data_IF_212221431487
#
_entry.id   IF_212221431487
#
_cell.length_a   1.000
_cell.length_b   1.000
_cell.length_c   1.000
_cell.angle_alpha   90.00
_cell.angle_beta   90.00
_cell.angle_gamma   90.00
#
_symmetry.space_group_name_H-M   'P 1'
#
loop_
_entity.id
_entity.type
_entity.pdbx_description
1 polymer ?
#
# COMPACT_ATOMS: atom_id res chain seq x y z
N UNK A 1 -24.14 -14.36 19.73
CA UNK A 1 -23.83 -15.32 18.73
C UNK A 1 -23.61 -16.38 19.37
N UNK A 2 -24.34 -17.41 18.18
CA UNK A 2 -24.84 -18.96 18.70
C UNK A 2 -23.60 -19.62 18.42
N UNK A 3 -23.79 -21.02 19.27
CA UNK A 3 -22.60 -21.64 19.19
C UNK A 3 -22.89 -22.49 18.28
N UNK A 4 -23.84 -22.78 17.51
CA UNK A 4 -24.59 -23.54 16.25
C UNK A 4 -23.00 -23.09 14.95
N UNK A 5 -22.75 -22.08 14.91
CA UNK A 5 -21.42 -21.07 13.82
C UNK A 5 -20.22 -21.95 14.05
N UNK A 6 -19.88 -22.48 15.38
CA UNK A 6 -17.90 -22.88 15.52
C UNK A 6 -18.33 -24.66 15.03
N UNK A 7 -19.25 -25.00 15.08
CA UNK A 7 -19.44 -26.47 14.93
C UNK A 7 -19.37 -26.83 13.54
N UNK A 8 -20.23 -26.14 12.34
CA UNK A 8 -20.00 -26.21 10.60
C UNK A 8 -18.43 -25.81 10.73
N UNK A 9 -17.80 -24.89 11.23
CA UNK A 9 -16.11 -24.58 10.67
C UNK A 9 -15.58 -25.84 11.40
N UNK A 10 -15.52 -26.98 11.90
CA UNK A 10 -15.05 -28.21 12.40
C UNK A 10 -15.56 -29.27 11.50
N UNK A 11 -16.61 -29.18 11.41
CA UNK A 11 -16.85 -30.37 9.94
C UNK A 11 -16.01 -29.99 8.63
N UNK A 12 -16.08 -28.86 8.31
CA UNK A 12 -15.30 -28.30 6.97
C UNK A 12 -13.57 -28.57 7.07
N UNK A 13 -13.36 -28.44 7.90
CA UNK A 13 -11.77 -29.09 8.44
C UNK A 13 -11.60 -30.71 8.49
N UNK A 14 -12.63 -31.18 8.85
CA UNK A 14 -12.27 -32.81 8.31
C UNK A 14 -12.45 -33.57 6.76
N UNK A 15 -12.73 -32.62 6.05
CA UNK A 15 -13.22 -33.20 4.62
C UNK A 15 -11.77 -33.10 3.86
N UNK A 16 -10.94 -32.47 4.10
CA UNK A 16 -9.83 -32.13 2.76
C UNK A 16 -8.60 -33.03 3.12
N UNK A 17 -8.69 -33.70 4.25
CA UNK A 17 -7.62 -34.87 4.30
C UNK A 17 -7.29 -36.05 3.29
N UNK A 18 -6.48 -35.62 1.91
CA UNK A 18 -6.13 -37.12 1.41
C UNK A 18 -5.60 -37.98 1.90
N UNK A 19 -5.81 -39.22 2.67
CA UNK A 19 -5.25 -40.07 3.73
C UNK A 19 -4.41 -41.23 2.26
N UNK A 20 -2.97 -41.31 2.09
CA UNK A 20 -2.78 -42.09 1.45
C UNK A 20 -3.02 -44.11 2.44
N UNK A 21 -3.97 -44.55 1.78
CA UNK A 21 -4.09 -45.65 2.65
C UNK A 21 -2.70 -46.84 2.12
N UNK A 22 -2.45 -47.19 3.22
CA UNK A 22 -1.53 -48.15 3.33
C UNK A 22 -2.35 -49.16 3.70
N UNK A 23 -2.13 -50.08 2.82
CA UNK A 23 -2.35 -51.08 2.20
C UNK A 23 -2.17 -52.34 3.46
N UNK A 24 -2.71 -53.09 4.25
CA UNK A 24 -1.75 -53.87 5.43
C UNK A 24 -2.20 -55.07 4.43
N UNK A 25 -1.31 -55.88 3.75
CA UNK A 25 -0.84 -57.36 3.53
C UNK A 25 -0.79 -58.38 4.62
N UNK A 26 -1.70 -59.27 5.37
CA UNK A 26 -1.28 -60.28 5.57
C UNK A 26 -0.78 -61.73 5.14
N UNK A 27 0.18 -61.97 5.02
CA UNK A 27 0.31 -63.03 5.00
C UNK A 27 1.39 -63.49 6.30
N UNK A 28 1.60 -64.67 6.89
CA UNK A 28 1.98 -65.65 7.64
C UNK A 28 2.95 -66.18 7.21
N UNK A 29 3.72 -66.21 8.64
CA UNK A 29 5.01 -66.96 8.76
C UNK A 29 5.87 -66.88 9.78
N UNK A 30 5.21 -67.47 10.70
CA UNK A 30 5.63 -67.59 12.17
C UNK A 30 7.21 -68.13 11.94
N UNK A 31 8.60 -67.65 12.47
CA UNK A 31 9.61 -67.72 13.22
C UNK A 31 9.96 -66.86 14.08
N UNK A 32 10.36 -67.56 15.21
CA UNK A 32 11.44 -67.06 16.33
C UNK A 32 12.21 -65.91 16.18
N UNK A 33 12.08 -64.76 16.51
CA UNK A 33 12.88 -63.62 17.24
C UNK A 33 12.57 -63.22 18.33
N UNK A 34 13.56 -63.75 19.52
CA UNK A 34 13.70 -62.82 20.91
C UNK A 34 12.74 -61.70 20.92
N UNK A 35 12.24 -60.77 21.76
CA UNK A 35 12.00 -59.72 22.10
C UNK A 35 13.09 -58.36 22.67
N UNK A 36 13.39 -57.79 21.11
CA UNK A 36 13.86 -56.80 21.12
C UNK A 36 13.60 -55.28 22.28
N UNK A 37 13.89 -55.71 23.16
CA UNK A 37 13.07 -54.54 24.12
C UNK A 37 13.65 -53.49 24.05
N UNK A 38 14.74 -52.90 22.64
CA UNK A 38 15.54 -51.70 21.96
C UNK A 38 14.88 -51.17 21.49
N UNK A 39 13.89 -51.56 20.70
CA UNK A 39 12.91 -50.73 19.38
C UNK A 39 12.00 -49.82 19.98
N UNK A 40 11.07 -50.64 20.74
CA UNK A 40 10.20 -49.97 21.35
C UNK A 40 10.00 -48.15 21.85
N UNK A 41 11.50 -48.48 22.47
CA UNK A 41 11.55 -47.34 23.36
C UNK A 41 12.15 -45.81 22.43
N UNK A 42 12.72 -46.27 21.42
CA UNK A 42 13.62 -45.02 20.38
C UNK A 42 11.79 -45.20 19.13
N UNK A 43 11.17 -45.90 18.62
CA UNK A 43 10.21 -45.85 18.09
C UNK A 43 9.20 -44.92 18.80
N UNK A 44 8.54 -44.90 20.22
CA UNK A 44 7.58 -43.74 21.06
C UNK A 44 8.17 -42.95 21.37
N UNK A 45 9.13 -42.30 21.68
CA UNK A 45 9.92 -41.52 21.00
C UNK A 45 9.92 -40.62 20.01
N UNK A 46 10.45 -41.04 19.51
CA UNK A 46 10.17 -40.41 17.91
C UNK A 46 8.73 -40.28 17.30
N UNK A 47 7.80 -41.22 17.81
CA UNK A 47 6.41 -40.78 17.83
C UNK A 47 5.74 -39.75 18.78
N UNK A 48 6.54 -39.35 19.90
CA UNK A 48 6.31 -38.23 21.01
C UNK A 48 6.81 -36.96 20.57
N UNK A 49 8.18 -37.17 19.75
CA UNK A 49 8.46 -35.81 18.81
C UNK A 49 7.37 -35.80 17.89
N UNK A 50 7.09 -36.24 17.20
CA UNK A 50 6.18 -36.14 16.35
C UNK A 50 4.79 -35.34 16.43
N UNK A 51 4.20 -36.00 17.56
CA UNK A 51 2.95 -35.52 18.26
C UNK A 51 3.37 -33.95 18.94
N UNK A 52 4.29 -34.05 19.50
CA UNK A 52 4.63 -32.81 20.35
C UNK A 52 5.24 -31.57 18.78
N UNK A 53 6.05 -31.91 18.01
CA UNK A 53 6.26 -30.74 17.11
C UNK A 53 4.73 -30.58 16.18
N UNK A 54 3.67 -30.98 15.98
CA UNK A 54 2.51 -31.28 15.34
C UNK A 54 1.34 -30.45 16.98
N UNK A 55 1.64 -30.22 18.01
CA UNK A 55 1.05 -29.55 18.87
C UNK A 55 1.17 -28.37 18.96
N UNK A 56 2.90 -28.06 18.82
CA UNK A 56 3.23 -26.79 18.46
C UNK A 56 3.50 -26.29 17.13
N UNK A 57 3.42 -26.81 16.13
CA UNK A 57 2.45 -26.16 14.98
C UNK A 57 1.22 -25.44 14.74
N UNK A 58 0.65 -26.37 15.87
CA UNK A 58 -1.46 -25.84 15.67
C UNK A 58 -1.29 -24.87 16.94
N UNK A 59 -0.44 -24.97 17.43
CA UNK A 59 -0.62 -23.73 19.13
C UNK A 59 -0.47 -22.23 18.16
N UNK A 60 0.66 -22.36 17.52
CA UNK A 60 1.56 -21.35 16.76
C UNK A 60 0.54 -20.54 15.42
N UNK A 61 0.25 -22.35 14.84
CA UNK A 61 -1.24 -21.33 13.62
C UNK A 61 -2.15 -20.88 14.36
N UNK A 62 -2.81 -21.15 15.52
CA UNK A 62 -3.80 -20.40 16.15
C UNK A 62 -3.58 -19.78 16.90
N UNK A 63 -2.37 -19.14 17.20
CA UNK A 63 -2.38 -17.54 17.95
C UNK A 63 -1.64 -16.72 16.43
N UNK A 64 -1.39 -17.12 15.68
CA UNK A 64 -1.23 -16.29 14.25
C UNK A 64 -2.31 -16.23 13.59
N UNK A 65 -3.44 -16.77 13.26
CA UNK A 65 -5.02 -16.63 12.96
C UNK A 65 -5.53 -15.87 14.22
N UNK A 66 -5.19 -15.93 15.31
CA UNK A 66 -6.11 -15.13 16.09
C UNK A 66 -5.42 -13.50 16.15
N UNK A 67 -3.96 -13.61 16.57
CA UNK A 67 -3.39 -12.21 15.87
C UNK A 67 -3.64 -11.38 14.88
N UNK A 68 -3.77 -12.11 13.45
CA UNK A 68 -4.30 -11.14 12.50
C UNK A 68 -6.37 -11.08 12.30
N UNK A 69 -6.71 -11.91 12.95
CA UNK A 69 -8.13 -11.15 13.02
C UNK A 69 -8.43 -9.66 13.97
N UNK A 70 -7.09 -10.01 15.24
CA UNK A 70 -7.67 -9.48 15.91
C UNK A 70 -6.87 -7.85 15.38
N UNK A 71 -5.85 -7.45 14.40
CA UNK A 71 -5.26 -6.19 14.43
C UNK A 71 -6.34 -6.28 13.02
N UNK A 72 -6.51 -6.57 12.07
CA UNK A 72 -7.14 -6.61 10.76
C UNK A 72 -8.23 -6.29 11.20
N UNK A 73 -9.41 -6.91 12.47
CA UNK A 73 -10.47 -6.33 12.69
C UNK A 73 -10.59 -5.19 13.29
N UNK A 74 -9.98 -4.73 14.10
CA UNK A 74 -9.69 -3.66 14.85
C UNK A 74 -9.30 -2.66 13.97
N UNK A 75 -8.16 -2.66 12.66
CA UNK A 75 -7.61 -1.64 11.71
C UNK A 75 -8.59 -1.36 11.17
N UNK A 76 -10.47 -2.13 10.65
CA UNK A 76 -11.17 -2.29 9.61
C UNK A 76 -12.48 -1.23 11.32
N UNK A 77 -12.31 -1.94 11.70
CA UNK A 77 -13.53 -0.74 12.85
C UNK A 77 -13.33 0.51 13.48
N UNK A 78 -12.07 0.73 13.25
CA UNK A 78 -11.23 2.24 13.86
C UNK A 78 -11.14 2.71 12.68
N UNK A 79 -10.75 2.27 11.50
CA UNK A 79 -10.86 2.76 10.13
C UNK A 79 -12.17 3.68 9.77
N UNK A 80 -13.19 2.62 9.74
CA UNK A 80 -14.65 3.31 9.12
C UNK A 80 -15.53 3.90 10.30
N UNK A 81 -14.83 3.37 11.68
CA UNK A 81 -15.90 4.28 12.54
C UNK A 81 -14.95 5.96 12.79
N UNK A 82 -13.89 6.13 12.53
CA UNK A 82 -13.38 7.49 12.27
C UNK A 82 -14.00 8.21 11.17
N UNK A 83 -14.26 7.50 10.26
CA UNK A 83 -14.59 7.80 8.68
C UNK A 83 -16.03 8.33 8.67
N UNK A 84 -16.39 7.27 9.70
CA UNK A 84 -18.57 7.96 9.69
C UNK A 84 -18.41 9.10 10.88
N UNK A 85 -18.18 9.02 11.97
CA UNK A 85 -17.42 10.15 12.50
C UNK A 85 -17.57 11.69 12.11
N UNK A 86 -16.36 11.18 10.92
CA UNK A 86 -15.70 12.33 10.58
C UNK A 86 -16.58 13.08 9.39
N UNK A 87 -17.21 11.76 8.79
CA UNK A 87 -18.31 12.38 7.58
C UNK A 87 -19.49 12.95 8.54
N UNK A 88 -19.86 12.88 9.30
CA UNK A 88 -21.28 13.13 10.17
C UNK A 88 -20.87 14.85 10.20
N UNK A 89 -19.72 14.46 11.39
CA UNK A 89 -19.14 16.29 11.98
C UNK A 89 -18.67 16.69 10.42
N UNK A 90 -17.95 16.65 9.46
CA UNK A 90 -18.04 17.35 7.91
C UNK A 90 -19.14 17.36 7.29
N UNK A 91 -20.61 17.05 7.18
CA UNK A 91 -21.51 17.14 6.68
C UNK A 91 -22.64 18.32 7.22
N UNK A 92 -22.23 18.29 8.96
CA UNK A 92 -23.12 19.01 9.61
C UNK A 92 -22.44 20.66 9.84
N UNK A 93 -21.02 20.77 9.50
CA UNK A 93 -20.48 21.67 9.74
C UNK A 93 -20.30 22.33 7.81
N UNK A 94 -20.50 21.74 6.90
CA UNK A 94 -20.46 22.03 5.59
C UNK A 94 -19.17 22.30 4.98
N UNK A 95 -18.06 21.39 6.19
CA UNK A 95 -16.56 22.19 5.45
C UNK A 95 -16.00 20.80 5.60
N UNK A 96 -14.68 20.90 4.04
CA UNK A 96 -14.31 19.40 3.34
C UNK A 96 -12.53 19.59 4.21
N UNK A 97 -12.40 20.70 5.35
CA UNK A 97 -10.75 21.33 5.36
C UNK A 97 -10.49 20.06 5.87
N UNK A 98 -10.71 19.04 6.58
CA UNK A 98 -10.07 18.53 7.51
C UNK A 98 -10.34 16.66 7.02
N UNK A 99 -10.68 16.44 5.56
CA UNK A 99 -10.43 15.49 4.85
C UNK A 99 -8.90 14.80 4.81
N UNK A 100 -7.82 15.67 4.12
CA UNK A 100 -7.15 15.03 3.60
C UNK A 100 -6.20 15.16 5.36
N UNK A 101 -6.34 15.91 6.41
CA UNK A 101 -5.80 15.66 8.12
C UNK A 101 -6.35 13.72 8.69
N UNK A 102 -7.87 13.81 8.43
CA UNK A 102 -8.21 12.80 8.98
C UNK A 102 -7.74 11.74 8.11
N UNK A 103 -7.20 11.58 6.47
CA UNK A 103 -6.67 10.78 6.19
C UNK A 103 -5.39 9.84 6.74
N UNK A 104 -4.60 11.25 6.84
CA UNK A 104 -3.39 10.95 7.40
C UNK A 104 -3.14 10.40 8.36
N UNK A 105 -4.18 10.90 9.97
CA UNK A 105 -4.02 11.02 11.15
C UNK A 105 -4.83 8.93 10.97
N UNK A 106 -5.52 8.83 10.15
CA UNK A 106 -5.90 7.41 10.22
C UNK A 106 -4.43 6.40 9.98
N UNK A 107 -3.80 6.66 8.97
CA UNK A 107 -2.62 5.88 9.06
C UNK A 107 -1.40 5.88 9.69
N UNK A 108 -1.10 6.78 10.64
CA UNK A 108 -0.34 6.92 11.74
C UNK A 108 -1.32 6.11 13.06
N UNK A 109 -2.28 6.64 13.18
CA UNK A 109 -3.41 5.27 14.25
C UNK A 109 -2.93 3.73 13.77
N UNK A 110 -3.23 3.53 12.70
CA UNK A 110 -3.31 1.82 12.48
C UNK A 110 -2.22 1.32 12.34
N UNK A 111 -0.76 2.11 12.17
CA UNK A 111 0.60 1.94 12.66
C UNK A 111 0.73 1.78 14.18
N UNK A 112 0.39 2.74 14.70
CA UNK A 112 0.12 2.75 16.21
C UNK A 112 -0.97 1.66 16.95
N UNK A 113 -1.97 1.33 16.74
CA UNK A 113 -2.73 0.30 16.59
C UNK A 113 -2.37 -1.18 16.32
N UNK A 114 -1.96 -1.77 15.18
CA UNK A 114 -1.40 -2.63 14.72
C UNK A 114 -0.13 -3.66 15.63
N UNK A 115 0.93 -2.57 15.81
CA UNK A 115 1.99 -2.39 16.55
C UNK A 115 1.64 -3.05 18.07
N UNK A 116 0.87 -2.38 18.60
CA UNK A 116 0.19 -2.71 19.79
C UNK A 116 -0.30 -4.07 19.78
N UNK A 117 -1.66 -4.13 19.01
CA UNK A 117 -2.13 -5.46 18.92
C UNK A 117 -1.31 -6.51 18.60
N UNK A 118 -0.37 -6.32 17.74
CA UNK A 118 0.71 -7.66 17.21
C UNK A 118 1.23 -7.77 18.49
N UNK A 119 1.26 -7.51 19.49
CA UNK A 119 2.48 -7.55 20.60
C UNK A 119 1.41 -8.53 21.98
N UNK A 120 1.23 -9.85 20.94
CA UNK A 120 0.73 -10.91 21.97
C UNK A 120 1.68 -11.64 22.20
N UNK A 121 2.41 -11.71 22.80
CA UNK A 121 3.48 -12.46 23.23
C UNK A 121 3.78 -11.96 25.31
N UNK A 122 4.28 -13.22 25.72
CA UNK A 122 3.91 -13.22 27.14
C UNK A 122 5.56 -12.67 27.89
N UNK A 123 5.81 -11.23 27.23
CA UNK A 123 6.81 -10.29 27.38
C UNK A 123 6.58 -9.35 28.22
N UNK A 124 7.48 -8.30 28.82
CA UNK A 124 7.01 -7.20 29.56
C UNK A 124 6.79 -6.33 28.50
N UNK A 125 7.19 -5.81 27.05
CA UNK A 125 7.22 -5.25 26.01
C UNK A 125 6.79 -5.74 24.61
N UNK A 126 5.75 -6.45 24.64
CA UNK A 126 5.51 -7.60 23.38
C UNK A 126 5.88 -7.14 22.03
N UNK A 127 5.77 -5.72 21.77
CA UNK A 127 5.88 -4.75 20.68
C UNK A 127 7.07 -4.74 19.92
N UNK A 128 7.80 -4.92 20.94
CA UNK A 128 9.18 -5.26 21.09
C UNK A 128 10.24 -6.49 20.69
N UNK A 129 9.72 -7.28 20.54
CA UNK A 129 10.86 -8.57 20.60
C UNK A 129 10.94 -8.87 18.79
N UNK A 130 10.37 -8.51 17.83
CA UNK A 130 10.67 -8.48 16.42
C UNK A 130 11.13 -7.18 16.03
N UNK A 131 12.20 -7.10 15.82
CA UNK A 131 12.71 -5.43 15.55
C UNK A 131 11.86 -5.34 13.63
N UNK A 132 11.91 -5.68 13.24
CA UNK A 132 10.74 -6.18 11.34
C UNK A 132 9.75 -4.98 12.19
N UNK A 133 8.98 -5.29 13.07
CA UNK A 133 7.58 -4.66 13.16
C UNK A 133 8.01 -3.38 13.91
N UNK A 134 9.22 -2.82 14.59
CA UNK A 134 9.57 -1.74 15.07
C UNK A 134 9.59 -1.11 13.44
N UNK A 135 11.00 -1.59 12.57
CA UNK A 135 11.12 -0.89 11.57
C UNK A 135 10.39 -0.25 10.39
N UNK A 136 9.44 -1.67 10.57
CA UNK A 136 8.03 -1.24 9.28
C UNK A 136 7.57 -0.37 9.76
N UNK A 137 6.79 -0.15 11.06
CA UNK A 137 6.13 0.56 11.73
C UNK A 137 6.38 2.18 11.44
N UNK A 138 7.86 2.16 12.03
CA UNK A 138 8.67 3.55 11.66
C UNK A 138 8.81 4.13 10.75
N UNK A 139 8.95 3.29 9.36
CA UNK A 139 9.01 3.88 7.95
C UNK A 139 7.98 4.36 7.76
N UNK A 140 6.74 3.16 7.74
CA UNK A 140 5.37 3.60 7.38
C UNK A 140 5.10 4.72 8.10
N UNK A 141 5.40 4.99 9.55
CA UNK A 141 4.70 6.09 10.11
C UNK A 141 5.79 7.64 9.47
N UNK A 142 6.94 7.60 9.44
CA UNK A 142 7.28 8.32 9.14
C UNK A 142 7.20 8.85 7.54
N UNK A 143 7.06 8.46 6.76
CA UNK A 143 6.17 8.15 5.59
C UNK A 143 5.17 8.93 5.00
N UNK A 144 3.88 8.46 5.94
CA UNK A 144 2.79 9.31 6.24
C UNK A 144 2.58 10.54 6.92
N UNK A 145 3.43 10.31 7.99
CA UNK A 145 3.54 11.40 9.03
C UNK A 145 3.92 12.68 7.97
N UNK A 146 5.43 12.32 7.46
CA UNK A 146 5.88 13.29 6.03
C UNK A 146 4.62 13.81 5.54
N UNK A 147 3.75 12.89 4.60
CA UNK A 147 2.75 13.33 3.22
C UNK A 147 1.46 13.95 3.82
N UNK A 148 1.30 13.91 5.61
CA UNK A 148 0.29 14.02 6.38
C UNK A 148 0.76 15.84 6.20
N UNK A 149 1.81 16.19 6.43
CA UNK A 149 2.68 17.71 6.78
C UNK A 149 2.25 18.40 5.89
N UNK A 150 3.06 17.68 4.85
CA UNK A 150 2.99 18.17 3.52
C UNK A 150 1.64 18.28 2.67
N UNK A 151 0.66 18.21 2.78
CA UNK A 151 -0.45 18.06 2.83
C UNK A 151 -1.27 19.19 3.71
N UNK A 152 -1.27 18.89 4.54
CA UNK A 152 -1.97 20.18 5.90
C UNK A 152 -1.33 21.38 5.02
N UNK A 153 0.42 21.51 5.40
CA UNK A 153 1.02 22.79 4.68
C UNK A 153 -0.01 23.33 3.22
N UNK A 154 -0.51 22.50 2.23
CA UNK A 154 -0.72 23.03 1.15
C UNK A 154 -2.14 22.90 1.23
N UNK A 155 -2.79 22.23 1.82
CA UNK A 155 -3.98 22.96 1.92
C UNK A 155 -4.38 24.25 2.44
N UNK A 156 -3.91 24.07 3.41
CA UNK A 156 -3.46 25.84 3.86
C UNK A 156 -3.55 26.67 2.99
N UNK A 157 -2.24 26.66 2.20
CA UNK A 157 -2.38 27.52 1.07
C UNK A 157 -2.82 28.13 -0.04
N UNK A 158 -4.15 26.76 -0.25
CA UNK A 158 -4.94 26.56 -1.53
C UNK A 158 -5.98 26.85 -0.99
N UNK A 159 -6.45 27.39 0.54
CA UNK A 159 -7.54 27.64 0.96
C UNK A 159 -8.98 26.70 0.54
N UNK A 160 -8.71 25.46 0.31
CA UNK A 160 -9.49 24.59 0.34
C UNK A 160 -9.21 23.46 -1.01
N UNK A 161 -10.36 22.55 -1.15
CA UNK A 161 -10.35 22.00 -2.35
C UNK A 161 -11.62 21.85 -3.15
N UNK A 162 -11.57 21.85 -4.19
CA UNK A 162 -12.76 22.82 -5.36
C UNK A 162 -13.55 21.45 -5.37
N UNK A 163 -13.16 20.48 -5.57
CA UNK A 163 -13.55 19.20 -5.44
C UNK A 163 -14.83 18.62 -4.50
N UNK A 164 -14.86 19.40 -3.47
CA UNK A 164 -15.69 19.62 -2.81
C UNK A 164 -17.33 20.48 -2.79
N UNK A 165 -16.62 21.18 -3.96
CA UNK A 165 -17.86 22.02 -3.67
C UNK A 165 -19.12 22.03 -4.70
N UNK A 166 -18.85 21.66 -5.27
CA UNK A 166 -20.30 21.18 -5.77
C UNK A 166 -21.45 19.52 -4.70
N UNK A 167 -19.93 18.74 -4.13
CA UNK A 167 -21.25 17.84 -3.71
C UNK A 167 -21.51 18.78 -1.90
N UNK A 168 -21.09 19.53 -1.44
CA UNK A 168 -21.49 20.35 -0.23
C UNK A 168 -22.69 21.17 -1.13
N UNK A 169 -22.83 21.29 -2.33
CA UNK A 169 -23.82 22.46 -2.36
C UNK A 169 -23.26 23.75 -2.44
N UNK A 170 -22.20 24.02 -2.77
CA UNK A 170 -21.55 25.56 -3.04
C UNK A 170 -22.15 25.95 -4.08
N UNK A 171 -21.91 27.32 -4.47
CA UNK A 171 -22.49 28.13 -5.74
C UNK A 171 -24.18 27.68 -6.61
N UNK A 172 -24.84 27.28 -5.76
CA UNK A 172 -26.58 27.46 -6.06
C UNK A 172 -26.54 25.85 -6.39
N UNK A 173 -25.64 25.24 -5.95
CA UNK A 173 -26.08 23.36 -6.37
C UNK A 173 -26.62 22.59 -5.55
N UNK A 174 -27.22 21.87 -5.52
CA UNK A 174 -28.44 20.74 -4.42
C UNK A 174 -27.01 20.30 -3.72
N UNK A 175 -26.99 20.09 -2.74
CA UNK A 175 -25.85 19.34 -1.48
C UNK A 175 -25.95 17.76 -1.92
N UNK A 176 -25.11 17.23 -2.31
CA UNK A 176 -25.35 15.28 -2.50
C UNK A 176 -24.48 14.60 -1.45
N UNK A 177 -25.32 14.60 -0.45
CA UNK A 177 -25.10 13.85 1.05
C UNK A 177 -24.30 12.51 0.65
N UNK A 178 -24.92 11.63 -0.49
CA UNK A 178 -24.92 10.11 -0.83
C UNK A 178 -22.83 10.43 -1.39
N UNK A 179 -22.99 11.34 -2.24
CA UNK A 179 -22.16 11.36 -3.09
C UNK A 179 -20.12 11.98 -1.73
N UNK A 180 -20.84 13.00 -1.05
CA UNK A 180 -19.73 12.77 0.69
C UNK A 180 -19.90 11.88 0.89
N UNK A 181 -20.65 11.00 1.48
CA UNK A 181 -20.34 9.89 1.78
C UNK A 181 -19.66 8.95 1.29
N UNK A 182 -19.51 9.02 0.25
CA UNK A 182 -18.95 8.01 -0.61
C UNK A 182 -17.55 8.08 -0.58
N UNK A 183 -17.08 9.43 -0.96
CA UNK A 183 -15.81 9.86 -0.71
C UNK A 183 -15.03 9.76 0.44
N UNK A 184 -15.84 9.82 2.13
CA UNK A 184 -15.03 9.40 3.15
C UNK A 184 -14.85 7.85 3.31
N UNK A 185 -16.14 6.93 2.80
CA UNK A 185 -15.99 5.61 2.37
C UNK A 185 -14.70 4.80 1.33
N UNK A 186 -14.71 5.59 0.45
CA UNK A 186 -13.44 5.51 -0.43
C UNK A 186 -11.88 5.75 0.40
N UNK A 187 -11.35 6.76 1.03
CA UNK A 187 -10.85 7.30 1.93
C UNK A 187 -10.64 6.27 3.41
N UNK A 188 -11.85 5.43 3.79
CA UNK A 188 -11.21 4.47 4.69
C UNK A 188 -10.86 3.29 4.11
N UNK A 189 -11.64 2.78 2.60
CA UNK A 189 -11.03 1.69 1.93
C UNK A 189 -9.76 1.76 1.44
N UNK A 190 -9.08 3.03 1.25
CA UNK A 190 -8.05 3.47 0.46
C UNK A 190 -6.79 3.32 1.67
N UNK A 191 -7.13 3.82 2.57
CA UNK A 191 -5.87 3.55 4.16
C UNK A 191 -6.08 2.32 4.20
N UNK A 192 -7.19 1.34 4.21
CA UNK A 192 -6.96 -0.23 4.76
C UNK A 192 -6.08 -0.64 3.15
N UNK A 193 -6.71 -0.44 2.51
CA UNK A 193 -5.51 -1.32 0.96
C UNK A 193 -4.01 -1.02 1.01
N UNK A 194 -3.66 0.19 1.15
CA UNK A 194 -2.54 0.73 1.21
C UNK A 194 -1.60 0.60 2.52
N UNK A 195 -2.20 -0.15 3.70
CA UNK A 195 -2.05 -0.72 5.28
C UNK A 195 -1.80 -2.04 5.50
N UNK A 196 -2.03 -2.76 4.12
CA UNK A 196 -1.88 -4.15 4.14
C UNK A 196 -0.75 -5.04 4.34
N UNK A 197 0.41 -4.59 4.18
CA UNK A 197 1.78 -5.22 4.02
C UNK A 197 2.18 -4.75 5.76
N UNK A 198 1.96 -3.70 5.88
CA UNK A 198 2.59 -3.27 7.22
C UNK A 198 1.59 -3.88 8.16
N UNK A 199 0.15 -4.03 8.08
CA UNK A 199 -1.13 -4.98 9.11
C UNK A 199 -0.27 -6.24 9.18
N UNK A 200 -0.05 -6.84 7.76
CA UNK A 200 0.85 -8.52 8.21
C UNK A 200 1.62 -8.54 8.75
N UNK A 201 3.16 -7.39 8.60
CA UNK A 201 3.95 -7.82 9.25
C UNK A 201 3.88 -7.41 11.02
N UNK A 202 2.73 -6.63 11.22
CA UNK A 202 2.78 -6.26 13.06
C UNK A 202 1.78 -7.50 13.12
N UNK A 203 0.83 -8.24 12.40
CA UNK A 203 0.07 -9.10 13.10
C UNK A 203 0.48 -10.70 13.37
N UNK A 204 1.81 -10.51 12.65
CA UNK A 204 3.05 -11.91 12.53
C UNK A 204 3.34 -12.18 13.28
N UNK A 205 3.32 -13.61 14.22
CA UNK A 205 3.73 -14.29 15.48
C UNK A 205 4.86 -14.56 15.17
N UNK A 206 6.35 -14.64 14.19
CA UNK A 206 7.25 -15.25 13.76
C UNK A 206 8.30 -14.30 14.84
N UNK A 207 9.12 -15.12 15.59
CA UNK A 207 9.95 -14.41 16.13
C UNK A 207 11.04 -14.76 16.04
N UNK A 208 11.37 -14.26 14.84
CA UNK A 208 13.47 -14.30 14.69
C UNK A 208 14.05 -13.33 14.92
N UNK A 209 15.14 -13.72 16.04
CA UNK A 209 16.38 -12.50 16.60
C UNK A 209 16.55 -12.04 15.39
N UNK A 210 16.88 -10.36 15.10
CA UNK A 210 17.39 -9.57 14.23
C UNK A 210 16.73 -9.55 13.10
N UNK A 211 17.64 -8.40 12.81
CA UNK A 211 17.33 -8.48 10.90
C UNK A 211 17.88 -8.67 10.10
N UNK A 212 17.52 -9.44 8.91
CA UNK A 212 18.32 -10.24 8.15
C UNK A 212 18.51 -8.77 6.73
N UNK A 213 19.96 -9.42 6.05
CA UNK A 213 20.19 -8.98 4.55
C UNK A 213 19.11 -8.10 3.69
N UNK A 214 18.06 -8.89 3.73
CA UNK A 214 17.34 -8.62 3.02
C UNK A 214 16.24 -8.08 3.45
N UNK A 215 15.98 -7.96 4.92
CA UNK A 215 15.17 -6.66 5.42
C UNK A 215 15.84 -5.12 5.41
N UNK A 216 16.99 -5.17 5.50
CA UNK A 216 17.85 -3.95 5.30
C UNK A 216 18.08 -3.41 4.09
N UNK A 217 17.85 -4.70 3.24
CA UNK A 217 17.88 -3.47 1.89
C UNK A 217 16.62 -3.38 1.20
N UNK A 218 15.26 -3.82 1.77
CA UNK A 218 13.77 -3.23 1.37
C UNK A 218 13.79 -2.15 2.09
N UNK A 219 14.41 -1.78 3.38
CA UNK A 219 14.10 -0.97 4.24
C UNK A 219 14.91 0.24 3.24
N UNK A 220 16.40 0.02 2.80
CA UNK A 220 17.25 1.16 2.26
C UNK A 220 15.98 1.42 0.95
N UNK A 221 15.60 0.70 0.02
CA UNK A 221 14.86 0.58 -0.92
C UNK A 221 13.32 1.42 -0.78
N UNK A 222 12.82 1.22 0.09
CA UNK A 222 11.49 2.05 0.83
C UNK A 222 12.02 3.84 1.32
N UNK A 223 13.00 3.74 2.06
CA UNK A 223 13.30 4.96 2.23
C UNK A 223 14.18 5.68 0.76
N UNK A 224 14.97 5.34 -0.27
CA UNK A 224 14.82 5.67 -1.59
C UNK A 224 13.44 6.10 -1.99
N UNK A 225 12.14 5.71 -2.27
CA UNK A 225 11.16 5.99 -2.65
C UNK A 225 10.60 6.88 -2.04
N UNK A 226 10.66 6.97 -0.99
CA UNK A 226 9.77 7.65 0.14
C UNK A 226 11.04 9.05 -0.01
N UNK A 227 12.09 9.21 0.02
CA UNK A 227 13.53 10.34 -0.37
C UNK A 227 12.68 11.01 -2.26
N UNK A 228 12.66 10.30 -2.83
CA UNK A 228 12.21 10.35 -4.03
C UNK A 228 10.61 11.31 -4.08
N UNK A 229 10.14 10.85 -3.71
CA UNK A 229 8.79 11.84 -3.37
C UNK A 229 8.65 13.00 -2.25
N UNK A 230 9.07 13.02 -1.56
CA UNK A 230 9.59 14.17 -0.62
C UNK A 230 10.44 15.50 -1.80
N UNK A 231 12.08 14.99 -2.28
CA UNK A 231 12.65 16.00 -2.53
C UNK A 231 11.77 15.72 -4.09
N UNK A 232 11.05 15.71 -5.24
CA UNK A 232 9.92 16.19 -5.86
C UNK A 232 8.70 17.03 -6.09
N UNK A 233 8.40 16.64 -4.41
CA UNK A 233 7.55 17.49 -4.22
C UNK A 233 7.76 18.95 -3.49
N UNK A 234 8.47 19.10 -2.49
CA UNK A 234 10.16 19.93 -2.94
C UNK A 234 10.28 21.00 -3.76
N UNK A 235 10.71 20.38 -4.48
CA UNK A 235 11.57 21.16 -5.95
C UNK A 235 10.04 21.89 -6.91
N UNK A 236 9.05 20.63 -6.58
CA UNK A 236 7.89 21.62 -7.28
C UNK A 236 7.36 22.63 -6.11
N UNK A 237 6.97 22.49 -4.97
CA UNK A 237 6.23 23.46 -4.35
C UNK A 237 7.42 25.11 -4.80
N UNK A 238 8.91 24.86 -4.04
CA UNK A 238 9.87 25.79 -4.51
C UNK A 238 9.79 26.44 -5.62
N UNK A 239 9.85 25.60 -6.96
CA UNK A 239 9.37 26.75 -8.39
C UNK A 239 8.03 27.09 -8.50
N UNK A 240 6.98 26.65 -7.96
CA UNK A 240 5.69 27.41 -7.71
C UNK A 240 5.96 28.85 -6.89
N UNK A 241 6.34 28.27 -5.62
CA UNK A 241 6.47 29.77 -4.65
C UNK A 241 7.68 30.80 -5.36
N UNK A 242 8.49 30.30 -6.60
CA UNK A 242 9.46 31.27 -7.22
C UNK A 242 8.88 32.00 -8.38
N UNK A 243 7.43 31.90 -8.14
CA UNK A 243 6.49 32.75 -9.24
C UNK A 243 6.34 32.06 -10.83
N UNK A 244 6.90 30.81 -10.71
CA UNK A 244 6.87 29.72 -12.17
C UNK A 244 5.57 29.50 -12.33
N UNK A 245 4.37 29.93 -11.80
CA UNK A 245 3.19 29.43 -11.97
C UNK A 245 2.46 29.32 -13.35
N UNK A 246 2.22 28.00 -13.66
CA UNK A 246 1.76 27.58 -15.10
C UNK A 246 2.92 26.83 -15.90
N UNK A 247 4.20 27.15 -14.91
CA UNK A 247 5.29 26.38 -16.06
C UNK A 247 5.56 25.21 -16.06
N UNK A 248 6.30 23.98 -16.60
CA UNK A 248 6.51 22.50 -15.85
C UNK A 248 7.98 22.59 -15.26
N UNK A 249 8.07 21.75 -14.22
CA UNK A 249 9.03 21.72 -13.38
C UNK A 249 9.79 20.90 -14.17
N UNK A 250 11.31 21.28 -14.36
CA UNK A 250 12.29 20.79 -14.94
C UNK A 250 13.50 20.40 -14.70
N UNK A 251 13.45 20.69 -13.30
CA UNK A 251 14.79 20.50 -12.09
C UNK A 251 14.85 19.40 -11.61
N UNK A 252 16.46 19.05 -11.08
CA UNK A 252 16.62 17.64 -10.30
C UNK A 252 15.50 16.65 -11.07
N UNK A 253 14.79 16.05 -9.62
CA UNK A 253 14.30 14.67 -10.13
C UNK A 253 13.60 14.94 -11.35
N UNK A 254 12.95 15.88 -11.37
CA UNK A 254 11.50 16.24 -12.69
C UNK A 254 12.43 15.94 -14.15
N UNK A 255 14.18 16.76 -14.40
CA UNK A 255 14.56 15.62 -15.51
C UNK A 255 14.62 14.51 -15.83
N UNK A 256 14.06 13.65 -14.82
CA UNK A 256 14.85 12.12 -14.78
C UNK A 256 13.20 11.23 -14.96
N UNK A 257 12.09 12.17 -14.53
CA UNK A 257 11.08 11.73 -14.58
C UNK A 257 9.86 12.50 -14.99
N UNK A 258 8.65 12.86 -15.31
CA UNK A 258 7.56 13.53 -15.45
C UNK A 258 6.89 13.36 -14.56
N UNK A 259 6.68 12.78 -13.64
CA UNK A 259 6.31 12.48 -12.12
C UNK A 259 7.22 11.68 -11.67
N UNK A 260 8.06 12.17 -10.72
CA UNK A 260 9.34 11.28 -10.16
C UNK A 260 8.74 11.38 -8.71
N UNK A 261 7.71 12.54 -8.16
CA UNK A 261 6.61 11.84 -6.55
C UNK A 261 5.26 10.61 -6.83
N UNK A 262 5.12 10.58 -7.80
CA UNK A 262 4.05 9.26 -7.93
C UNK A 262 5.09 7.60 -8.50
N UNK A 263 6.32 8.02 -8.90
CA UNK A 263 7.06 7.38 -8.72
C UNK A 263 7.79 6.37 -7.35
N UNK A 264 8.10 7.90 -6.47
CA UNK A 264 8.50 7.48 -5.74
C UNK A 264 7.55 6.85 -4.57
N UNK A 265 5.96 7.68 -4.58
CA UNK A 265 5.04 6.52 -3.98
C UNK A 265 4.68 5.27 -4.45
N UNK A 266 4.86 4.71 -5.59
CA UNK A 266 4.36 3.51 -6.48
C UNK A 266 5.49 2.50 -5.38
N UNK A 267 6.97 3.35 -5.88
CA UNK A 267 8.23 2.12 -5.22
C UNK A 267 8.14 1.62 -3.84
N UNK A 268 7.85 2.93 -3.10
CA UNK A 268 7.63 2.41 -1.69
C UNK A 268 6.88 1.33 -1.73
N UNK A 269 5.92 1.42 -1.61
CA UNK A 269 4.56 0.63 -1.43
C UNK A 269 5.04 -1.30 -2.58
N UNK A 270 5.66 -1.11 -2.98
CA UNK A 270 6.52 -2.49 -3.59
C UNK A 270 7.55 -3.07 -2.39
N UNK A 271 8.41 -1.98 -2.27
CA UNK A 271 9.35 -2.07 -1.35
C UNK A 271 8.82 -2.83 0.29
N UNK A 272 8.01 -2.15 0.30
CA UNK A 272 7.28 -2.38 1.98
C UNK A 272 6.28 -4.22 1.33
N UNK A 273 5.61 -4.04 0.51
CA UNK A 273 5.37 -5.53 0.43
C UNK A 273 5.99 -6.76 0.46
N UNK A 274 7.87 -6.38 -0.47
CA UNK A 274 8.42 -7.50 -0.17
C UNK A 274 9.45 -7.15 1.07
N UNK A 275 9.21 -6.32 1.61
CA UNK A 275 9.52 -6.57 3.24
C UNK A 275 8.87 -7.25 3.60
N UNK A 276 7.55 -7.07 3.54
CA UNK A 276 6.74 -7.66 4.53
C UNK A 276 6.65 -9.28 4.24
N UNK A 277 7.56 -10.11 3.22
CA UNK A 277 7.75 -11.64 3.13
C UNK A 277 8.65 -12.23 3.89
N UNK A 278 9.60 -11.49 4.67
CA UNK A 278 10.28 -12.05 5.85
C UNK A 278 9.68 -12.18 7.31
N UNK A 279 8.31 -11.40 7.35
CA UNK A 279 7.13 -11.94 8.46
C UNK A 279 6.01 -13.06 7.47
N UNK A 280 6.15 -13.71 6.15
CA UNK A 280 5.77 -14.29 5.48
C UNK A 280 5.97 -15.95 5.87
N UNK A 281 6.82 -16.16 6.94
CA UNK A 281 7.49 -17.86 7.09
C UNK A 281 6.37 -18.45 7.32
N UNK A 282 6.47 -20.12 6.80
CA UNK A 282 5.86 -21.08 7.23
C UNK A 282 6.67 -21.56 8.65
N UNK A 283 6.75 -22.11 9.49
CA UNK A 283 6.94 -22.78 10.40
C UNK A 283 7.43 -24.17 9.71
N UNK A 284 6.39 -24.45 9.23
CA UNK A 284 6.64 -26.02 8.53
C UNK A 284 7.48 -26.31 7.18
N UNK A 285 8.03 -25.14 6.73
CA UNK A 285 8.67 -25.09 5.29
C UNK A 285 7.89 -25.00 4.08
N UNK A 286 6.34 -24.79 3.95
CA UNK A 286 5.56 -24.63 2.80
C UNK A 286 5.57 -22.64 2.34
N UNK A 287 4.36 -22.91 1.55
CA UNK A 287 4.29 -21.39 0.79
C UNK A 287 3.95 -20.39 1.44
N UNK A 288 4.53 -19.29 1.41
CA UNK A 288 3.94 -17.50 2.19
C UNK A 288 2.58 -18.45 2.57
N UNK A 289 2.36 -17.12 4.06
CA UNK A 289 1.05 -17.33 4.52
C UNK A 289 0.29 -16.84 3.44
N UNK A 290 -0.99 -17.57 3.49
CA UNK A 290 -1.99 -16.32 2.16
C UNK A 290 -2.50 -15.35 2.55
N UNK A 291 -2.03 -14.41 3.31
CA UNK A 291 -2.14 -13.43 3.97
C UNK A 291 -1.45 -12.50 3.38
N UNK A 292 -0.59 -12.86 3.33
CA UNK A 292 0.78 -12.21 2.86
C UNK A 292 0.53 -11.43 0.87
N UNK A 293 0.15 -12.65 0.55
CA UNK A 293 -0.91 -12.67 -0.94
C UNK A 293 -1.80 -11.16 -1.26
N UNK A 294 -2.78 -10.95 -0.12
CA UNK A 294 -3.73 -10.12 0.07
C UNK A 294 -2.93 -8.71 0.36
N UNK A 295 -1.43 -8.52 0.74
CA UNK A 295 -0.43 -7.57 0.76
C UNK A 295 -0.11 -6.91 -0.44
N UNK A 296 -0.15 -7.44 -1.42
CA UNK A 296 0.15 -7.31 -3.05
C UNK A 296 -0.84 -5.95 -3.37
N UNK A 297 -2.15 -6.30 -2.92
CA UNK A 297 -3.29 -5.02 -2.88
C UNK A 297 -2.49 -3.63 -3.20
N UNK A 298 -1.79 -3.08 -2.09
CA UNK A 298 -1.23 -1.97 -1.55
C UNK A 298 -0.21 -1.41 -2.93
N UNK A 299 0.69 -1.91 -2.99
CA UNK A 299 0.97 -1.42 -4.41
C UNK A 299 0.17 -1.71 -5.73
N UNK A 300 -0.61 -2.55 -5.92
CA UNK A 300 -1.36 -2.55 -7.29
C UNK A 300 -2.56 -1.56 -7.20
N UNK A 301 -3.07 -1.59 -6.01
CA UNK A 301 -4.38 -0.31 -6.12
C UNK A 301 -3.68 1.09 -5.92
N UNK A 302 -2.25 1.71 -5.13
CA UNK A 302 -1.71 2.74 -5.54
C UNK A 302 -1.20 3.14 -6.81
N UNK A 303 -0.83 2.02 -7.54
CA UNK A 303 -0.41 1.98 -8.98
C UNK A 303 -1.64 2.15 -9.85
N UNK A 304 -2.60 1.64 -9.59
CA UNK A 304 -4.04 2.01 -10.55
C UNK A 304 -4.46 3.27 -10.16
N UNK A 305 -4.24 3.39 -8.82
CA UNK A 305 -4.58 4.99 -8.86
C UNK A 305 -3.94 6.18 -9.50
N UNK A 306 -2.39 5.93 -9.29
CA UNK A 306 -1.82 6.98 -10.10
C UNK A 306 -1.65 7.12 -11.31
N UNK A 307 -1.77 5.58 -12.05
CA UNK A 307 -1.73 5.68 -13.29
C UNK A 307 -3.20 5.79 -13.90
N UNK A 308 -4.40 5.47 -13.87
CA UNK A 308 -5.24 5.10 -14.78
C UNK A 308 -6.36 5.88 -13.88
N UNK A 309 -6.86 6.40 -12.99
CA UNK A 309 -7.63 7.09 -12.05
C UNK A 309 -8.46 8.20 -12.16
N UNK A 310 -9.26 8.76 -13.04
CA UNK A 310 -9.57 10.07 -13.32
C UNK A 310 -10.40 10.43 -11.66
N UNK A 311 -10.52 11.84 -11.58
CA UNK A 311 -9.87 12.61 -12.27
C UNK A 311 -8.63 12.87 -11.28
N UNK A 312 -7.89 11.92 -10.67
CA UNK A 312 -6.70 12.06 -10.14
C UNK A 312 -5.73 11.56 -11.22
N UNK A 313 -4.11 11.35 -10.22
CA UNK A 313 -2.84 10.84 -11.31
C UNK A 313 -2.61 11.39 -12.50
N UNK A 314 -2.14 10.78 -13.19
CA UNK A 314 -0.97 11.03 -14.74
C UNK A 314 -2.12 11.30 -15.24
N UNK A 315 -3.24 10.67 -15.56
CA UNK A 315 -4.13 10.28 -16.30
C UNK A 315 -5.17 11.90 -16.33
N UNK A 316 -5.18 13.09 -15.20
CA UNK A 316 -5.54 14.02 -14.86
C UNK A 316 -4.08 15.32 -15.30
N UNK A 317 -3.01 14.68 -14.63
CA UNK A 317 -1.86 15.90 -14.99
C UNK A 317 -1.22 15.68 -16.31
N UNK A 318 -1.86 14.71 -16.94
CA UNK A 318 -1.02 14.79 -18.74
C UNK A 318 -2.33 14.50 -19.16
N UNK A 319 -2.58 14.53 -20.58
CA UNK A 319 -3.58 15.10 -21.64
C UNK A 319 -3.75 16.66 -21.32
N UNK A 320 -5.21 16.77 -21.04
CA UNK A 320 -5.96 17.60 -21.50
C UNK A 320 -5.09 19.23 -20.59
N UNK A 321 -4.77 18.98 -19.33
CA UNK A 321 -3.81 19.56 -18.16
C UNK A 321 -2.68 20.27 -19.00
N UNK A 322 -1.94 19.91 -19.94
CA UNK A 322 -0.64 19.86 -20.79
C UNK A 322 -1.27 21.40 -21.60
N UNK A 323 -2.29 21.62 -21.85
CA UNK A 323 -2.50 22.85 -22.61
C UNK A 323 -1.77 23.97 -22.40
N UNK A 324 -1.72 24.26 -20.88
CA UNK A 324 -0.95 25.65 -20.11
C UNK A 324 0.35 25.31 -20.36
N UNK A 325 0.86 24.13 -20.69
CA UNK A 325 2.00 24.04 -21.20
C UNK A 325 2.71 24.44 -22.76
N UNK A 326 1.78 24.05 -23.36
CA UNK A 326 1.92 23.91 -25.01
C UNK A 326 1.31 25.29 -25.32
N UNK A 327 1.11 25.92 -24.83
CA UNK A 327 0.18 27.54 -25.27
C UNK A 327 1.30 28.19 -24.47
N UNK A 328 1.90 28.40 -23.50
CA UNK A 328 3.27 29.05 -23.30
C UNK A 328 4.70 29.22 -23.77
N UNK A 329 4.95 27.63 -24.22
CA UNK A 329 6.14 27.06 -24.82
C UNK A 329 6.26 25.62 -25.10
N UNK A 330 5.86 25.72 -26.20
CA UNK A 330 5.32 24.35 -27.23
C UNK A 330 6.52 23.75 -27.71
N UNK A 331 7.64 23.89 -28.46
CA UNK A 331 8.78 23.94 -28.22
C UNK A 331 9.58 23.11 -27.66
N UNK A 332 10.41 23.85 -26.38
CA UNK A 332 10.54 23.33 -25.03
C UNK A 332 10.07 22.76 -24.19
N UNK A 333 8.78 22.62 -24.55
CA UNK A 333 7.97 21.31 -23.55
C UNK A 333 7.68 20.15 -24.68
N UNK A 334 7.68 20.38 -25.52
CA UNK A 334 7.82 19.04 -26.67
C UNK A 334 9.00 18.15 -26.49
N UNK A 335 10.30 18.72 -26.57
CA UNK A 335 11.65 18.32 -26.56
C UNK A 335 11.52 18.27 -24.93
N UNK A 336 11.10 18.88 -23.94
CA UNK A 336 10.90 18.08 -22.33
C UNK A 336 10.00 16.83 -22.63
N UNK A 337 9.38 16.54 -23.09
CA UNK A 337 8.15 14.97 -23.00
C UNK A 337 9.23 14.18 -23.99
N UNK A 338 9.32 14.45 -24.65
CA UNK A 338 10.21 13.11 -25.79
C UNK A 338 11.39 13.15 -25.20
N UNK A 339 12.21 13.74 -24.06
CA UNK A 339 13.10 13.30 -23.57
C UNK A 339 13.31 12.62 -22.43
N UNK A 340 12.17 12.80 -21.60
CA UNK A 340 11.77 12.91 -20.16
C UNK A 340 10.93 11.58 -19.97
N UNK A 341 11.24 10.62 -19.29
CA UNK A 341 10.44 9.26 -18.92
C UNK A 341 9.23 10.02 -18.04
N UNK A 342 7.85 9.36 -18.05
CA UNK A 342 6.95 9.42 -17.63
C UNK A 342 7.08 8.93 -15.99
N UNK A 343 7.35 8.22 -15.88
CA UNK A 343 7.31 7.22 -14.07
C UNK A 343 8.65 6.95 -14.26
N UNK A 344 9.14 5.84 -14.68
CA UNK A 344 10.46 5.92 -14.08
C UNK A 344 11.81 6.56 -14.42
N UNK A 345 12.21 7.02 -13.68
CA UNK A 345 13.50 7.73 -13.15
C UNK A 345 14.28 7.18 -14.69
N UNK A 346 15.23 7.92 -15.53
CA UNK A 346 15.75 7.12 -16.46
C UNK A 346 16.67 8.35 -17.51
N UNK A 347 17.72 7.91 -17.84
CA UNK A 347 18.90 8.80 -18.77
C UNK A 347 18.49 8.36 -19.92
N UNK A 348 18.54 9.45 -20.98
CA UNK A 348 18.56 8.91 -21.96
C UNK A 348 17.57 8.32 -22.76
N UNK A 349 16.12 9.19 -22.67
CA UNK A 349 14.87 8.56 -22.51
C UNK A 349 14.48 8.70 -24.31
N UNK A 350 15.01 9.65 -24.30
CA UNK A 350 14.92 9.99 -25.94
C UNK A 350 15.33 8.93 -27.00
N UNK A 351 16.32 8.42 -26.72
CA UNK A 351 17.27 7.48 -27.83
C UNK A 351 16.02 6.00 -27.43
N UNK A 352 14.87 5.95 -26.63
CA UNK A 352 14.24 4.51 -26.22
C UNK A 352 12.98 4.58 -27.11
N UNK A 353 13.07 3.50 -27.57
CA UNK A 353 12.06 3.00 -29.19
C UNK A 353 10.58 3.22 -28.20
N UNK A 354 9.40 3.79 -28.98
CA UNK A 354 8.37 3.87 -28.68
C UNK A 354 7.39 2.56 -27.73
N UNK A 355 7.99 1.65 -28.55
CA UNK A 355 7.33 0.55 -28.02
C UNK A 355 7.45 0.36 -26.45
N UNK A 356 8.58 0.04 -26.65
CA UNK A 356 9.41 -0.03 -24.44
C UNK A 356 9.03 1.28 -23.78
N UNK A 357 8.98 2.83 -24.32
CA UNK A 357 8.37 3.74 -23.78
C UNK A 357 6.81 3.45 -23.18
N UNK A 358 6.30 2.51 -24.60
CA UNK A 358 5.09 2.20 -23.69
C UNK A 358 4.61 1.31 -22.92
N UNK A 359 5.15 0.69 -22.59
CA UNK A 359 5.46 -1.04 -22.22
C UNK A 359 5.93 -0.41 -20.75
N UNK A 360 7.13 -0.62 -20.65
CA UNK A 360 8.09 -0.53 -19.52
C UNK A 360 8.22 0.56 -18.63
N UNK A 361 7.63 1.93 -19.42
CA UNK A 361 7.70 3.04 -18.88
C UNK A 361 6.71 3.85 -18.64
N UNK A 362 5.31 3.08 -18.81
CA UNK A 362 3.70 3.37 -18.80
C UNK A 362 3.44 4.81 -19.70
N UNK A 363 4.42 4.75 -20.73
CA UNK A 363 4.26 6.28 -21.64
C UNK A 363 2.91 5.70 -22.61
N UNK A 364 1.22 5.66 -22.14
CA UNK A 364 0.57 5.27 -22.56
C UNK A 364 -0.09 6.54 -23.96
N UNK A 365 -0.70 5.93 -24.76
CA UNK A 365 -1.44 6.86 -25.43
C UNK A 365 -2.90 7.78 -24.68
N UNK A 366 -3.12 7.95 -23.73
CA UNK A 366 -3.63 8.68 -23.09
C UNK A 366 -3.72 9.71 -22.38
N UNK A 367 -2.13 9.71 -22.07
CA UNK A 367 -1.30 10.57 -21.68
C UNK A 367 -0.91 12.03 -22.90
N UNK A 368 -0.98 11.32 -23.99
CA UNK A 368 -1.01 12.12 -25.30
C UNK A 368 -1.75 13.47 -25.24
N UNK A 369 -1.23 14.58 -24.94
CA UNK A 369 -1.77 15.48 -25.63
C UNK A 369 -1.61 16.44 -27.52
N UNK A 370 -2.45 16.62 -28.08
CA UNK A 370 -2.52 17.21 -29.48
C UNK A 370 -2.82 18.22 -29.82
N UNK A 371 -1.96 19.42 -29.49
CA UNK A 371 -2.98 20.66 -30.13
C UNK A 371 -3.51 20.46 -31.05
N UNK A 372 -5.06 20.90 -30.77
CA UNK A 372 -5.66 21.66 -32.24
C UNK A 372 -5.17 22.78 -32.99
N UNK A 373 -5.33 22.61 -34.11
CA UNK A 373 -5.63 24.50 -34.48
C UNK A 373 -6.42 25.42 -33.88
N UNK A 374 -7.16 25.15 -33.44
CA UNK A 374 -8.29 26.04 -32.70
C UNK A 374 -8.14 26.76 -31.41
N UNK A 375 -7.04 25.75 -30.66
CA UNK A 375 -6.64 25.74 -29.51
C UNK A 375 -5.53 26.85 -29.36
N UNK A 376 -4.87 27.14 -30.34
CA UNK A 376 -3.66 28.47 -30.57
C UNK A 376 -4.07 30.17 -30.55
N UNK A 377 -5.31 29.61 -31.60
CA UNK A 377 -6.11 31.29 -32.19
C UNK A 377 -6.63 31.48 -30.83
N UNK A 378 -6.78 31.44 -29.74
CA UNK A 378 -7.19 31.62 -28.26
C UNK A 378 -6.75 32.80 -27.85
N UNK A 379 -5.23 32.54 -27.78
CA UNK A 379 -4.31 32.66 -26.82
C UNK A 379 -3.56 34.15 -27.72
N UNK A 380 -3.45 34.15 -28.77
CA UNK A 380 -3.14 35.38 -29.80
C UNK A 380 -4.28 36.92 -29.22
N UNK A 381 -5.51 36.28 -29.17
CA UNK A 381 -6.65 37.46 -29.22
C UNK A 381 -6.63 38.24 -28.19
N UNK A 382 -5.82 37.99 -26.85
CA UNK A 382 -5.72 38.29 -25.33
C UNK A 382 -4.40 39.09 -25.54
N UNK A 383 -3.02 38.74 -26.13
CA UNK A 383 -2.00 39.75 -26.37
C UNK A 383 -2.31 40.41 -27.12
N UNK A 384 -3.30 41.08 -28.12
CA UNK A 384 -3.25 41.82 -28.82
C UNK A 384 -3.95 43.24 -28.25
N UNK A 385 -4.61 42.72 -27.02
CA UNK A 385 -5.57 44.26 -26.92
C UNK A 385 -5.23 44.52 -25.06
N UNK A 386 -4.12 44.35 -24.60
CA UNK A 386 -3.35 44.87 -23.70
C UNK A 386 -2.02 45.79 -23.86
#
# INVERSE_FOLDING_TARGET
MNLKALTIISSLANTTAFAPRLALGAHHTASTLAPTKYQGSSYAESQHRAITRQRKSLSHVQRTMGSQALVYGSAVATTFAMQMIRFIASYLLKTETFYDIVGGVNYLLLALLSAILGATGDGALPWVDDPRKILTTVLFACSRGWLLLFLAWRAHERKGDSRFDEVLGKHGNAPQPLNFFVYWMVQGLWVMLVSMPMLFVNSSNLRKPGLSVYDILCAILYGSGVLIEIVADFQKAMWVKRGRQGHFCDVGVWKYSRHPNYFGEIFQWWCLFAFSYSSSGNPTGGYADPLWWAGIVSPLFTMQILLAMQPTGICNAEGKSLKRYYDKCPERYSAYRENTSILIPFIGYGHVPKFLKRTLFFDFVRYEYKPQPDDVGAGMKISENL
#
